data_IF_515695800693
#
_entry.id   IF_515695800693
#
_cell.length_a   1.000
_cell.length_b   1.000
_cell.length_c   1.000
_cell.angle_alpha   90.00
_cell.angle_beta   90.00
_cell.angle_gamma   90.00
#
_symmetry.space_group_name_H-M   'P 1'
#
loop_
_entity.id
_entity.type
_entity.pdbx_description
1 polymer ?
#
# COMPACT_ATOMS: atom_id res chain seq x y z
N UNK A 1 -26.16 -3.64 5.90
CA UNK A 1 -24.89 -3.56 7.30
C UNK A 1 -23.97 -5.83 6.93
N UNK A 2 -24.82 -5.97 5.48
CA UNK A 2 -24.49 -7.06 5.00
C UNK A 2 -23.20 -7.44 3.89
N UNK A 3 -22.85 -6.06 2.93
CA UNK A 3 -21.54 -6.27 2.47
C UNK A 3 -20.58 -5.91 3.41
N UNK A 4 -20.20 -5.46 4.27
CA UNK A 4 -19.11 -5.35 5.17
C UNK A 4 -18.55 -6.45 5.94
N UNK A 5 -19.44 -7.48 6.22
CA UNK A 5 -19.61 -8.82 6.89
C UNK A 5 -19.09 -9.60 5.96
N UNK A 6 -19.79 -9.93 4.23
CA UNK A 6 -18.87 -10.40 3.00
C UNK A 6 -17.77 -10.30 3.17
N UNK A 7 -17.30 -9.00 3.31
CA UNK A 7 -15.85 -8.38 2.60
C UNK A 7 -14.79 -9.09 3.82
N UNK A 8 -15.24 -8.73 5.06
CA UNK A 8 -14.23 -9.28 6.14
C UNK A 8 -14.09 -10.95 5.84
N UNK A 9 -15.00 -11.81 5.86
CA UNK A 9 -15.42 -13.42 5.42
C UNK A 9 -14.42 -13.45 4.04
N UNK A 10 -14.18 -12.76 3.19
CA UNK A 10 -13.36 -12.84 1.96
C UNK A 10 -11.94 -12.50 2.43
N UNK A 11 -12.18 -11.27 3.53
CA UNK A 11 -10.49 -11.16 3.94
C UNK A 11 -10.14 -12.19 4.45
N UNK A 12 -10.90 -12.78 5.87
CA UNK A 12 -10.49 -14.25 6.38
C UNK A 12 -9.99 -15.36 5.47
N UNK A 13 -10.81 -15.26 4.52
CA UNK A 13 -10.71 -16.24 3.96
C UNK A 13 -9.25 -16.51 2.82
N UNK A 14 -8.41 -16.77 3.40
CA UNK A 14 -6.56 -16.53 2.97
C UNK A 14 -5.64 -17.84 2.76
N UNK A 15 -6.48 -18.44 1.63
CA UNK A 15 -5.53 -20.06 0.99
C UNK A 15 -4.64 -20.32 0.94
N UNK A 16 -4.00 -19.04 -0.12
CA UNK A 16 -2.85 -18.65 -1.12
C UNK A 16 -2.33 -17.89 0.35
N UNK A 17 -2.12 -17.77 1.40
CA UNK A 17 -1.41 -16.72 2.42
C UNK A 17 -1.14 -15.33 1.77
N UNK A 18 -2.09 -14.93 0.72
CA UNK A 18 -1.50 -13.53 0.14
C UNK A 18 -1.07 -12.41 1.47
N UNK A 19 -0.54 -11.53 1.09
CA UNK A 19 -0.12 -10.58 2.53
C UNK A 19 -1.13 -9.53 2.44
N UNK A 20 -1.61 -9.54 0.60
CA UNK A 20 -2.28 -8.16 0.43
C UNK A 20 -3.86 -8.86 -0.47
N UNK A 21 -4.60 -8.51 0.20
CA UNK A 21 -5.84 -8.82 -0.49
C UNK A 21 -6.59 -7.85 -1.55
N UNK A 22 -7.95 -7.33 -2.48
CA UNK A 22 -8.63 -6.02 -3.29
C UNK A 22 -9.09 -5.92 -2.33
N UNK A 23 -8.94 -4.50 -2.43
CA UNK A 23 -10.08 -3.36 -1.50
C UNK A 23 -11.80 -3.77 -1.98
N UNK A 24 -12.00 -3.13 -1.18
CA UNK A 24 -13.91 -3.17 -1.81
C UNK A 24 -14.25 -2.07 -2.31
N UNK A 25 -13.43 -1.31 -2.87
CA UNK A 25 -13.78 0.14 -3.49
C UNK A 25 -12.70 0.14 -4.00
N UNK A 26 -12.67 0.54 -5.68
CA UNK A 26 -11.31 1.52 -6.45
C UNK A 26 -10.44 0.32 -6.49
N UNK A 27 -9.00 0.43 -6.79
CA UNK A 27 -8.32 -0.39 -7.58
C UNK A 27 -6.41 0.12 -6.63
N UNK A 28 -6.34 -1.66 -6.22
CA UNK A 28 -5.34 -2.04 -5.24
C UNK A 28 -5.56 -2.61 -4.22
N UNK A 29 -4.90 -2.78 -2.65
CA UNK A 29 -5.28 -3.87 -1.88
C UNK A 29 -4.84 -3.24 -0.70
N UNK A 30 -5.27 -4.34 0.29
CA UNK A 30 -5.61 -3.69 1.98
C UNK A 30 -4.67 -4.96 2.30
N UNK A 31 -3.97 -4.90 3.70
CA UNK A 31 -3.14 -5.68 4.04
C UNK A 31 -3.64 -6.24 5.25
N UNK A 32 -3.82 -8.13 4.90
CA UNK A 32 -4.72 -9.15 5.43
C UNK A 32 -3.57 -9.83 6.61
N UNK A 33 -2.33 -9.27 6.26
CA UNK A 33 -1.24 -10.24 7.38
C UNK A 33 -0.42 -9.38 8.43
N UNK A 34 0.04 -10.09 8.84
CA UNK A 34 1.30 -8.73 9.90
C UNK A 34 2.08 -8.39 8.79
N UNK A 35 2.46 -9.29 7.78
CA UNK A 35 3.69 -8.91 7.07
C UNK A 35 3.63 -7.61 6.31
N UNK A 36 2.26 -7.52 5.44
CA UNK A 36 1.48 -6.49 4.85
C UNK A 36 1.23 -5.60 5.54
N UNK A 37 0.89 -5.47 7.10
CA UNK A 37 1.15 -4.71 7.52
C UNK A 37 2.58 -3.59 7.89
N UNK A 38 3.42 -4.42 8.59
CA UNK A 38 4.74 -4.38 8.38
C UNK A 38 5.10 -3.52 7.60
N UNK A 39 4.76 -4.04 6.00
CA UNK A 39 5.42 -3.35 5.00
C UNK A 39 5.11 -1.90 4.73
N UNK A 40 3.74 -1.79 5.10
CA UNK A 40 2.44 -0.61 5.02
C UNK A 40 3.54 0.15 5.90
N UNK A 41 3.76 -0.30 7.52
CA UNK A 41 4.48 0.49 8.47
C UNK A 41 5.86 0.85 8.17
N UNK A 42 6.62 -0.08 7.39
CA UNK A 42 7.91 0.38 7.19
C UNK A 42 7.40 1.69 5.92
N UNK A 43 7.09 1.39 5.24
CA UNK A 43 6.81 2.35 3.83
C UNK A 43 6.32 3.68 4.55
N UNK A 44 5.44 3.73 5.39
CA UNK A 44 4.84 5.34 5.97
C UNK A 44 5.90 5.85 6.79
N UNK A 45 6.77 4.79 7.64
CA UNK A 45 7.99 5.41 8.44
C UNK A 45 9.15 6.19 7.37
N UNK A 46 9.45 5.33 6.44
CA UNK A 46 10.25 6.25 5.22
C UNK A 46 9.97 6.77 4.32
N UNK A 47 8.59 7.17 4.46
CA UNK A 47 7.95 8.24 3.49
C UNK A 47 8.34 9.70 4.68
N UNK A 48 8.08 9.01 5.93
CA UNK A 48 7.74 10.57 6.91
C UNK A 48 9.30 11.11 6.98
N UNK A 49 10.35 9.58 6.82
CA UNK A 49 12.05 10.38 7.21
C UNK A 49 12.43 11.17 6.45
N UNK A 50 11.92 10.81 4.81
CA UNK A 50 12.27 11.73 4.00
C UNK A 50 11.66 13.32 3.74
N UNK A 51 10.59 13.06 4.35
CA UNK A 51 9.56 14.08 4.87
C UNK A 51 10.41 15.08 5.75
N UNK A 52 11.21 14.49 6.47
CA UNK A 52 11.88 15.45 7.73
C UNK A 52 13.25 16.17 7.12
N UNK A 53 13.50 15.52 5.83
CA UNK A 53 14.79 16.26 5.76
C UNK A 53 14.58 17.53 4.81
N UNK A 54 13.42 17.73 4.15
CA UNK A 54 12.36 19.25 3.78
C UNK A 54 12.67 19.77 4.86
N UNK A 55 13.41 21.28 4.41
CA UNK A 55 13.22 22.64 5.32
C UNK A 55 12.65 23.66 4.39
N UNK A 56 12.27 25.11 5.11
CA UNK A 56 11.96 26.09 4.46
C UNK A 56 12.94 26.84 3.86
N UNK A 57 14.80 26.18 3.91
CA UNK A 57 15.86 26.59 2.54
C UNK A 57 15.94 25.92 1.77
N UNK A 58 15.34 24.90 1.83
CA UNK A 58 15.30 23.80 0.98
C UNK A 58 14.80 24.45 -0.80
N UNK A 59 16.17 23.78 -1.32
CA UNK A 59 15.73 24.18 -3.06
C UNK A 59 14.86 23.47 -3.48
N UNK A 60 14.42 23.88 -4.34
CA UNK A 60 13.36 22.80 -5.61
C UNK A 60 14.38 21.82 -6.17
N UNK A 61 15.54 21.62 -6.55
CA UNK A 61 15.98 20.72 -6.40
C UNK A 61 16.51 20.06 -5.56
N UNK A 62 16.97 20.10 -4.68
CA UNK A 62 17.01 19.56 -3.57
C UNK A 62 15.93 18.57 -3.22
N UNK A 63 14.71 19.11 -2.82
CA UNK A 63 13.52 18.65 -2.66
C UNK A 63 13.22 17.14 -3.32
N UNK A 64 13.46 18.10 -4.85
CA UNK A 64 13.32 16.73 -5.90
C UNK A 64 14.09 15.77 -5.43
N UNK A 65 15.18 15.63 -4.77
CA UNK A 65 16.38 14.23 -5.09
C UNK A 65 16.16 13.79 -3.53
N UNK A 66 15.84 14.73 -2.06
CA UNK A 66 15.66 14.18 -0.93
C UNK A 66 14.85 13.20 -1.05
N UNK A 67 13.41 14.34 -1.58
CA UNK A 67 12.13 13.45 -1.28
C UNK A 67 11.44 12.81 -2.31
N UNK A 68 11.30 13.56 -3.23
CA UNK A 68 9.99 13.07 -3.99
C UNK A 68 10.41 11.79 -4.99
N UNK A 69 11.95 11.80 -5.68
CA UNK A 69 12.71 10.76 -5.60
C UNK A 69 12.89 9.73 -5.47
N UNK A 70 13.11 9.62 -3.70
CA UNK A 70 13.24 8.28 -2.88
C UNK A 70 11.59 8.09 -2.60
N UNK A 71 10.56 9.44 -2.48
CA UNK A 71 9.60 8.25 -2.35
C UNK A 71 9.09 7.59 -3.76
N UNK A 72 8.85 8.31 -4.66
CA UNK A 72 8.35 7.34 -6.05
C UNK A 72 8.98 6.41 -6.04
N UNK A 73 10.29 5.95 -5.87
CA UNK A 73 10.95 4.82 -5.84
C UNK A 73 10.34 3.79 -4.72
N UNK A 74 10.12 3.84 -3.55
CA UNK A 74 9.64 3.57 -2.40
C UNK A 74 8.13 3.36 -2.75
N UNK A 75 7.69 4.10 -3.71
CA UNK A 75 5.99 3.54 -3.78
C UNK A 75 5.83 2.49 -5.44
N UNK A 76 6.84 2.86 -6.34
CA UNK A 76 6.84 1.64 -6.90
C UNK A 76 7.29 0.01 -6.15
N UNK A 77 8.04 0.12 -5.29
CA UNK A 77 8.60 -0.87 -4.50
C UNK A 77 7.39 -1.60 -4.01
N UNK A 78 6.73 -1.21 -3.16
CA UNK A 78 5.76 -1.00 -2.69
C UNK A 78 4.35 -1.79 -3.89
N UNK A 79 4.36 -1.13 -4.72
CA UNK A 79 3.38 -1.79 -5.79
C UNK A 79 4.00 -3.31 -6.37
N UNK A 80 5.32 -3.11 -6.17
CA UNK A 80 6.13 -4.72 -7.01
C UNK A 80 5.54 -5.47 -5.41
N UNK A 81 5.77 -5.35 -4.45
CA UNK A 81 5.05 -6.13 -3.39
C UNK A 81 3.61 -6.26 -3.37
N UNK A 82 2.99 -5.12 -3.80
CA UNK A 82 1.19 -6.00 -4.08
C UNK A 82 1.24 -6.75 -5.13
N UNK A 83 1.44 -6.23 -6.28
CA UNK A 83 1.43 -7.79 -7.36
C UNK A 83 2.40 -8.66 -7.09
N UNK A 84 3.45 -8.83 -6.41
CA UNK A 84 3.70 -10.31 -6.24
C UNK A 84 3.47 -10.94 -4.73
N UNK A 85 2.55 -10.32 -3.53
CA UNK A 85 2.48 -10.80 -2.46
C UNK A 85 0.88 -10.56 -2.61
N UNK A 86 -0.03 -9.68 -2.83
CA UNK A 86 -1.24 -10.14 -2.98
C UNK A 86 -2.30 -10.58 -4.57
N UNK A 87 -3.36 -10.43 -4.57
CA UNK A 87 -4.40 -11.02 -5.31
C UNK A 87 -3.70 -9.77 -6.52
N UNK A 88 -3.65 -10.15 -7.64
CA UNK A 88 -4.32 -9.15 -9.06
C UNK A 88 -4.74 -8.02 -8.93
N UNK A 89 -4.92 -6.87 -8.55
CA UNK A 89 -5.42 -5.66 -8.33
C UNK A 89 -6.28 -5.59 -9.75
N UNK A 90 -7.67 -5.38 -9.48
CA UNK A 90 -8.27 -4.97 -10.13
C UNK A 90 -9.70 -3.44 -9.85
N UNK A 91 -9.53 -2.79 -10.42
CA UNK A 91 -10.90 -1.53 -10.32
C UNK A 91 -11.88 -2.49 -10.20
N UNK A 92 -12.48 -2.42 -9.19
CA UNK A 92 -13.75 -2.46 -8.54
C UNK A 92 -14.83 -1.70 -7.61
N UNK A 93 -16.20 -1.61 -8.17
CA UNK A 93 -16.82 -1.36 -6.83
C UNK A 93 -18.08 -2.01 -5.90
N UNK A 94 -17.61 -3.06 -5.42
CA UNK A 94 -18.56 -3.83 -4.78
C UNK A 94 -17.76 -5.11 -4.37
N UNK A 95 -18.06 -6.10 -3.97
CA UNK A 95 -17.22 -7.21 -3.24
C UNK A 95 -16.45 -7.73 -4.40
N UNK A 96 -15.06 -8.33 -3.83
CA UNK A 96 -14.23 -9.00 -4.71
C UNK A 96 -15.03 -10.41 -5.29
N UNK A 97 -15.16 -10.07 -6.55
CA UNK A 97 -15.24 -11.82 -7.19
C UNK A 97 -14.30 -12.46 -7.99
#
# INVERSE_FOLDING_TARGET
>A
MRIIKTYLEYVKDNPEGYWFKRKLFGWGWTPVTWQGWLIILVYIGLVLAFAFTIDESSSDSEVVFTFILPVVLLTITLIRIGYKKGEKPKWQWGLPK
#
